data_IF_156983002163
#
_entry.id   IF_156983002163
#
_cell.length_a   1.000
_cell.length_b   1.000
_cell.length_c   1.000
_cell.angle_alpha   90.00
_cell.angle_beta   90.00
_cell.angle_gamma   90.00
#
_symmetry.space_group_name_H-M   'P 1'
#
loop_
_entity.id
_entity.type
_entity.pdbx_description
1 polymer ?
#
# COMPACT_ATOMS: atom_id res chain seq x y z
N UNK A 1 -0.54 32.83 16.44
CA UNK A 1 -0.74 33.60 17.16
C UNK A 1 -1.12 35.13 16.80
N UNK A 2 -2.22 35.29 16.57
CA UNK A 2 -3.24 36.42 15.66
C UNK A 2 -4.53 35.60 16.52
N UNK A 3 -4.96 36.35 17.59
CA UNK A 3 -6.24 36.87 17.68
C UNK A 3 -6.79 37.68 18.91
N UNK A 4 -5.97 37.29 20.55
CA UNK A 4 -6.16 38.00 21.41
C UNK A 4 -6.54 38.87 21.23
N UNK A 5 -5.23 40.15 20.36
CA UNK A 5 -5.41 41.35 20.58
C UNK A 5 -6.75 41.76 19.95
N UNK A 6 -7.56 41.31 18.63
CA UNK A 6 -8.57 42.05 18.05
C UNK A 6 -9.96 41.42 18.58
N UNK A 7 -9.71 40.31 19.54
CA UNK A 7 -10.98 40.01 20.57
C UNK A 7 -11.51 40.94 21.45
N UNK A 8 -9.91 41.38 21.88
CA UNK A 8 -9.78 42.18 22.93
C UNK A 8 -10.14 43.70 22.51
N UNK A 9 -10.24 44.15 21.16
CA UNK A 9 -10.47 45.39 20.60
C UNK A 9 -11.97 45.40 20.26
N UNK A 10 -12.43 44.33 19.98
CA UNK A 10 -14.07 44.33 19.65
C UNK A 10 -14.67 44.05 20.73
N UNK A 11 -14.49 43.57 21.74
CA UNK A 11 -14.89 43.93 23.00
C UNK A 11 -14.90 45.31 23.48
N UNK A 12 -13.68 45.94 23.70
CA UNK A 12 -13.36 46.98 24.14
C UNK A 12 -14.70 48.28 23.45
N UNK A 13 -14.41 48.27 22.15
CA UNK A 13 -15.72 49.05 20.93
C UNK A 13 -17.05 48.51 21.97
N UNK A 14 -17.28 47.49 22.07
CA UNK A 14 -18.87 47.02 22.32
C UNK A 14 -18.87 47.55 23.75
N UNK A 15 -17.95 47.32 24.44
CA UNK A 15 -18.07 48.18 25.77
C UNK A 15 -18.26 49.76 25.76
N UNK A 16 -17.50 50.37 25.07
CA UNK A 16 -17.47 51.84 24.66
C UNK A 16 -18.85 52.35 24.38
N UNK A 17 -19.41 51.41 23.28
CA UNK A 17 -20.67 51.96 22.78
C UNK A 17 -22.04 51.53 24.11
N UNK A 18 -21.83 50.61 24.69
CA UNK A 18 -22.95 50.32 25.68
C UNK A 18 -22.66 51.41 26.97
N UNK A 19 -21.23 51.89 27.59
CA UNK A 19 -20.95 53.04 28.23
C UNK A 19 -21.73 54.52 27.06
N UNK A 20 -21.59 54.82 26.41
CA UNK A 20 -21.97 55.71 25.87
C UNK A 20 -23.28 55.59 25.63
N UNK A 21 -24.20 54.42 25.52
CA UNK A 21 -25.68 54.55 25.09
C UNK A 21 -26.25 54.71 26.60
N UNK A 22 -25.37 53.99 27.40
CA UNK A 22 -26.41 54.44 29.44
C UNK A 22 -25.45 55.51 29.59
N UNK A 23 -24.49 57.05 29.10
CA UNK A 23 -24.89 58.08 29.39
C UNK A 23 -25.55 58.72 28.78
N UNK A 24 -26.04 58.54 27.38
CA UNK A 24 -27.02 59.33 26.49
C UNK A 24 -28.58 58.96 27.14
N UNK A 25 -28.87 58.18 27.78
CA UNK A 25 -30.36 57.85 27.98
C UNK A 25 -30.71 58.56 29.68
N UNK A 26 -29.44 58.67 30.40
CA UNK A 26 -29.73 59.12 31.48
C UNK A 26 -30.01 60.64 31.94
N UNK A 27 -29.18 61.31 30.37
CA UNK A 27 -29.50 62.77 30.82
C UNK A 27 -30.77 63.47 29.94
N UNK A 28 -31.45 62.43 29.44
CA UNK A 28 -33.21 62.82 28.87
C UNK A 28 -34.28 62.38 29.90
N UNK A 29 -34.01 61.57 30.73
CA UNK A 29 -34.63 60.96 31.58
C UNK A 29 -35.38 61.52 32.85
N UNK A 30 -34.36 62.81 33.17
CA UNK A 30 -34.66 64.05 34.13
C UNK A 30 -35.88 65.03 34.12
N UNK A 31 -36.15 65.10 32.58
CA UNK A 31 -37.03 66.36 32.08
C UNK A 31 -38.68 66.62 31.47
N UNK A 32 -39.12 65.26 31.41
CA UNK A 32 -40.48 64.88 31.03
C UNK A 32 -41.32 63.84 30.99
N UNK A 33 -41.64 63.46 32.21
CA UNK A 33 -42.71 62.69 32.83
C UNK A 33 -44.17 63.05 31.76
N UNK A 34 -43.96 61.89 30.74
CA UNK A 34 -45.59 61.63 29.80
C UNK A 34 -45.16 60.49 29.32
N UNK A 35 -45.90 59.90 30.07
CA UNK A 35 -46.15 58.14 30.54
C UNK A 35 -46.14 57.32 28.89
N UNK A 36 -46.36 57.75 27.90
CA UNK A 36 -46.28 57.24 26.66
C UNK A 36 -44.89 57.17 25.82
N UNK A 37 -44.12 58.13 26.01
CA UNK A 37 -43.10 58.32 25.41
C UNK A 37 -41.39 57.59 26.28
N UNK A 38 -41.90 56.78 27.29
CA UNK A 38 -40.94 55.80 28.15
C UNK A 38 -41.14 54.46 27.07
N UNK A 39 -42.02 54.25 27.29
CA UNK A 39 -42.52 52.84 26.54
C UNK A 39 -41.74 52.71 25.31
N UNK A 40 -41.84 53.90 24.27
CA UNK A 40 -41.40 53.66 23.08
C UNK A 40 -39.87 53.63 22.91
N UNK A 41 -38.74 54.80 24.14
CA UNK A 41 -37.86 55.04 24.12
C UNK A 41 -37.56 53.38 24.60
N UNK A 42 -38.32 52.63 25.39
CA UNK A 42 -37.27 51.60 26.44
C UNK A 42 -37.09 50.50 25.23
N UNK A 43 -38.66 50.34 23.81
CA UNK A 43 -38.59 49.27 23.01
C UNK A 43 -37.37 49.50 21.84
N UNK A 44 -37.08 50.99 21.88
CA UNK A 44 -36.02 51.44 20.87
C UNK A 44 -34.84 50.91 21.03
N UNK A 45 -34.41 51.47 22.09
CA UNK A 45 -32.90 50.69 23.43
C UNK A 45 -32.75 49.26 22.95
N UNK A 46 -33.76 48.27 23.05
CA UNK A 46 -33.73 47.03 23.18
C UNK A 46 -33.40 46.67 21.65
N UNK A 47 -34.35 47.07 20.63
CA UNK A 47 -34.32 47.00 19.33
C UNK A 47 -32.63 47.42 18.95
N UNK A 48 -32.41 48.55 19.37
CA UNK A 48 -30.92 48.90 18.79
C UNK A 48 -29.86 48.45 19.76
N UNK A 49 -29.78 47.66 20.74
CA UNK A 49 -29.15 46.95 21.21
C UNK A 49 -29.35 45.20 20.76
N UNK A 50 -30.25 44.67 20.48
CA UNK A 50 -30.32 43.07 19.63
C UNK A 50 -30.15 43.59 18.19
N UNK A 51 -29.83 44.69 17.64
CA UNK A 51 -29.47 44.81 16.15
C UNK A 51 -27.54 44.96 16.36
N UNK A 52 -27.75 45.83 17.38
CA UNK A 52 -26.10 45.49 17.16
C UNK A 52 -25.42 44.43 17.46
N UNK A 53 -25.61 43.69 18.59
CA UNK A 53 -25.64 41.98 19.15
C UNK A 53 -25.25 41.38 17.20
N UNK A 54 -26.44 41.52 17.04
CA UNK A 54 -26.89 40.67 15.34
C UNK A 54 -25.86 41.49 14.51
N UNK A 55 -25.35 42.43 14.31
CA UNK A 55 -24.31 43.01 13.38
C UNK A 55 -23.29 42.61 14.06
N UNK A 56 -22.82 42.31 15.41
CA UNK A 56 -21.58 41.81 16.15
C UNK A 56 -21.30 40.82 15.73
N UNK A 57 -22.06 39.82 15.67
CA UNK A 57 -22.42 38.10 15.38
C UNK A 57 -22.02 38.07 13.73
N UNK A 58 -22.66 38.72 13.02
CA UNK A 58 -22.42 38.81 11.76
C UNK A 58 -20.52 38.81 11.25
N UNK A 59 -20.10 40.23 11.69
CA UNK A 59 -18.98 40.27 11.53
C UNK A 59 -17.85 39.24 12.16
N UNK A 60 -18.05 38.99 13.18
CA UNK A 60 -17.38 38.01 14.28
C UNK A 60 -17.32 36.16 13.39
N UNK A 61 -18.60 36.15 12.79
CA UNK A 61 -18.69 34.34 12.14
C UNK A 61 -18.01 35.16 10.31
N UNK A 62 -18.56 36.12 9.94
CA UNK A 62 -17.66 36.13 8.85
C UNK A 62 -15.83 36.37 8.91
N UNK A 63 -15.32 36.70 10.09
CA UNK A 63 -14.22 36.63 10.64
C UNK A 63 -13.29 35.29 10.56
N UNK A 64 -14.18 34.84 11.48
CA UNK A 64 -14.08 33.46 11.54
C UNK A 64 -14.07 32.39 10.55
N UNK A 65 -14.99 32.79 9.60
CA UNK A 65 -15.15 32.14 8.12
C UNK A 65 -13.83 32.03 7.40
N UNK A 66 -13.19 33.71 7.58
CA UNK A 66 -11.83 33.57 6.56
C UNK A 66 -11.04 33.00 7.07
N UNK A 67 -10.70 33.09 8.71
CA UNK A 67 -9.94 32.58 9.29
C UNK A 67 -9.52 30.76 9.31
N UNK A 68 -10.58 30.74 9.46
CA UNK A 68 -10.93 29.09 8.98
C UNK A 68 -10.43 28.53 7.56
N UNK A 69 -10.59 29.49 6.32
CA UNK A 69 -10.35 29.47 4.99
C UNK A 69 -8.91 29.36 4.64
N UNK A 70 -7.89 30.46 5.84
CA UNK A 70 -7.06 30.35 5.69
C UNK A 70 -6.04 29.21 6.49
N UNK A 71 -6.84 28.57 7.46
CA UNK A 71 -5.86 27.54 7.99
C UNK A 71 -5.78 26.91 6.88
N UNK A 72 -7.57 26.06 6.44
CA UNK A 72 -7.54 24.94 5.63
C UNK A 72 -6.81 25.12 4.16
N UNK A 73 -6.38 26.57 3.86
CA UNK A 73 -5.50 26.72 2.28
C UNK A 73 -3.83 26.41 2.99
N UNK A 74 -3.56 26.76 4.54
CA UNK A 74 -1.65 26.83 4.70
C UNK A 74 -1.47 25.19 4.61
N UNK A 75 -2.90 24.13 5.48
CA UNK A 75 -2.99 23.12 5.35
C UNK A 75 -2.60 22.26 4.00
N UNK A 76 -4.08 22.45 3.27
CA UNK A 76 -3.68 22.12 1.58
C UNK A 76 -2.60 22.58 1.15
N UNK A 77 -2.06 23.30 1.07
CA UNK A 77 -0.27 23.45 0.50
C UNK A 77 0.78 23.02 1.35
N UNK A 78 1.10 22.81 2.92
CA UNK A 78 1.57 22.15 3.33
C UNK A 78 1.78 20.75 3.04
N UNK A 79 0.23 19.93 2.79
CA UNK A 79 0.23 18.61 2.38
C UNK A 79 0.88 18.61 1.08
N UNK A 80 0.11 19.59 0.05
CA UNK A 80 0.88 19.43 -1.16
C UNK A 80 2.30 19.32 -1.09
N UNK A 81 2.67 20.44 -0.66
CA UNK A 81 3.90 20.50 -0.02
C UNK A 81 5.40 19.38 0.31
N UNK A 82 4.41 18.84 0.97
CA UNK A 82 4.72 17.19 1.57
C UNK A 82 5.19 16.36 0.70
N UNK A 83 3.75 16.18 0.32
CA UNK A 83 4.02 15.23 -0.60
C UNK A 83 4.81 15.15 -1.90
N UNK A 84 4.64 16.96 -2.20
CA UNK A 84 5.51 16.64 -3.68
C UNK A 84 7.23 16.69 -2.78
N UNK A 85 7.32 17.23 -1.61
CA UNK A 85 8.91 16.90 -1.18
C UNK A 85 9.49 15.33 -1.14
N UNK A 86 7.96 14.59 -0.26
CA UNK A 86 7.63 12.97 -0.39
C UNK A 86 8.26 12.01 -1.80
N UNK A 87 7.56 12.89 -3.17
CA UNK A 87 7.97 12.10 -4.72
C UNK A 87 8.44 12.15 -4.91
N UNK A 88 9.31 13.58 -4.86
CA UNK A 88 10.97 13.66 -5.47
C UNK A 88 12.04 12.92 -4.36
N UNK A 89 11.60 12.70 -3.12
CA UNK A 89 12.81 11.51 -2.67
C UNK A 89 12.53 10.11 -2.78
N UNK A 90 11.27 9.74 -2.86
CA UNK A 90 10.96 8.56 -3.81
C UNK A 90 11.66 8.15 -4.98
N UNK A 91 11.45 8.93 -5.78
CA UNK A 91 12.21 9.35 -7.58
C UNK A 91 13.39 9.20 -7.36
N UNK A 92 13.91 9.66 -6.50
CA UNK A 92 15.72 9.83 -6.25
C UNK A 92 16.16 8.85 -5.91
N UNK A 93 15.70 8.10 -4.87
CA UNK A 93 15.42 6.89 -3.83
C UNK A 93 15.56 5.72 -4.88
N UNK A 94 14.42 5.99 -5.63
CA UNK A 94 14.28 4.43 -7.16
C UNK A 94 15.26 4.67 -7.73
N UNK A 95 15.62 5.86 -8.25
CA UNK A 95 16.64 5.72 -9.20
C UNK A 95 18.29 5.65 -9.19
N UNK A 96 18.85 5.49 -7.23
CA UNK A 96 19.62 5.17 -6.67
C UNK A 96 19.86 3.78 -6.22
N UNK A 97 18.17 3.35 -5.86
CA UNK A 97 18.46 2.00 -5.56
C UNK A 97 18.94 0.99 -6.62
N UNK A 98 18.38 1.24 -8.10
CA UNK A 98 18.87 0.46 -8.95
C UNK A 98 20.26 0.14 -9.28
N UNK A 99 20.81 1.33 -8.64
CA UNK A 99 22.57 1.25 -9.57
C UNK A 99 23.65 0.81 -8.06
N UNK A 100 23.64 -0.09 -7.83
CA UNK A 100 24.28 -0.98 -7.14
C UNK A 100 24.07 -2.25 -6.98
N UNK A 101 22.88 -3.02 -7.39
CA UNK A 101 22.54 -3.73 -7.28
C UNK A 101 23.51 -4.80 -7.59
N UNK A 102 23.91 -6.06 -7.68
CA UNK A 102 24.17 -6.96 -8.38
C UNK A 102 22.92 -8.22 -9.38
N UNK A 103 23.49 -8.89 -10.46
CA UNK A 103 22.42 -9.28 -11.12
C UNK A 103 22.09 -10.85 -10.50
N UNK A 104 20.56 -10.90 -10.34
CA UNK A 104 20.23 -12.00 -9.38
C UNK A 104 20.80 -13.62 -9.93
N UNK A 105 20.90 -14.57 -8.96
CA UNK A 105 21.99 -15.33 -8.89
C UNK A 105 20.72 -16.36 -8.66
N UNK A 106 20.44 -17.48 -9.20
CA UNK A 106 19.93 -18.61 -8.72
C UNK A 106 20.33 -19.12 -7.59
N UNK A 107 19.27 -20.23 -6.85
CA UNK A 107 20.04 -20.94 -5.80
C UNK A 107 20.41 -22.29 -6.20
N UNK A 108 19.78 -22.67 -7.41
CA UNK A 108 19.81 -24.32 -8.17
C UNK A 108 20.17 -23.76 -9.32
N UNK A 109 21.29 -24.59 -10.18
CA UNK A 109 20.97 -24.61 -11.72
C UNK A 109 19.58 -24.87 -11.98
N UNK A 110 18.91 -24.51 -13.36
CA UNK A 110 17.72 -24.86 -14.42
C UNK A 110 18.00 -24.66 -15.34
N UNK A 111 17.02 -25.60 -15.93
CA UNK A 111 16.65 -25.86 -16.95
C UNK A 111 15.18 -25.02 -17.67
N UNK A 112 15.35 -24.79 -18.62
CA UNK A 112 14.13 -24.10 -18.96
C UNK A 112 13.47 -24.54 -20.23
N UNK A 113 12.02 -24.60 -20.28
CA UNK A 113 10.95 -25.37 -21.09
C UNK A 113 10.17 -24.53 -21.32
N UNK A 114 9.73 -24.17 -22.78
CA UNK A 114 8.57 -23.57 -23.50
C UNK A 114 7.51 -24.56 -23.43
N UNK A 115 6.55 -24.36 -23.82
CA UNK A 115 4.99 -24.99 -24.03
C UNK A 115 3.80 -24.15 -24.33
N UNK A 116 3.72 -24.20 -25.59
CA UNK A 116 2.97 -23.32 -26.56
C UNK A 116 2.24 -24.58 -27.34
N UNK A 117 0.92 -24.33 -28.29
CA UNK A 117 -0.08 -24.87 -29.14
C UNK A 117 0.89 -25.91 -29.87
N UNK A 118 2.27 -25.99 -30.30
CA UNK A 118 3.28 -26.40 -31.34
C UNK A 118 4.10 -27.24 -30.80
N UNK A 119 4.13 -27.15 -29.58
CA UNK A 119 4.84 -28.23 -28.62
C UNK A 119 4.98 -29.70 -28.38
N UNK A 120 5.63 -30.50 -29.05
CA UNK A 120 5.28 -31.95 -29.01
C UNK A 120 4.70 -32.32 -27.80
N UNK A 121 4.14 -33.01 -27.72
CA UNK A 121 3.47 -34.12 -26.50
C UNK A 121 4.35 -34.89 -25.56
N UNK A 122 5.36 -34.91 -26.55
CA UNK A 122 6.38 -36.03 -25.46
C UNK A 122 7.29 -35.10 -24.41
N UNK A 123 7.22 -33.56 -24.84
CA UNK A 123 7.76 -32.71 -23.72
C UNK A 123 7.48 -32.57 -22.67
N UNK A 124 5.82 -32.33 -23.21
CA UNK A 124 4.95 -32.23 -21.94
C UNK A 124 4.47 -33.95 -20.80
N UNK A 125 4.91 -35.00 -21.87
CA UNK A 125 5.32 -36.54 -21.11
C UNK A 125 6.21 -36.36 -20.03
N UNK A 126 7.38 -35.91 -20.64
CA UNK A 126 8.84 -36.09 -19.69
C UNK A 126 8.89 -34.94 -18.27
N UNK A 127 7.97 -33.81 -18.70
CA UNK A 127 7.44 -32.73 -17.42
C UNK A 127 6.53 -33.57 -16.52
N UNK A 128 5.84 -34.51 -17.06
CA UNK A 128 4.95 -35.31 -16.33
C UNK A 128 5.66 -36.16 -15.11
N UNK A 129 6.49 -36.86 -15.78
CA UNK A 129 7.33 -37.38 -15.16
C UNK A 129 8.04 -36.80 -14.14
N UNK A 130 8.56 -35.75 -14.49
CA UNK A 130 9.30 -34.67 -13.57
C UNK A 130 8.09 -34.59 -12.56
N UNK A 131 7.36 -34.14 -13.13
CA UNK A 131 6.60 -33.63 -11.85
C UNK A 131 6.04 -34.79 -10.70
N UNK A 132 5.78 -35.83 -11.32
CA UNK A 132 5.58 -36.90 -10.18
C UNK A 132 6.63 -37.28 -9.21
N UNK A 133 7.84 -36.94 -9.50
CA UNK A 133 9.29 -37.09 -8.73
C UNK A 133 9.44 -35.79 -7.72
N UNK A 134 8.72 -34.97 -8.08
CA UNK A 134 8.56 -33.29 -7.34
C UNK A 134 7.90 -32.87 -6.06
N UNK A 135 7.67 -32.28 -5.06
CA UNK A 135 6.83 -32.37 -4.19
C UNK A 135 7.33 -30.77 -3.89
N UNK A 136 8.19 -29.79 -4.61
CA UNK A 136 7.63 -28.51 -3.90
C UNK A 136 8.00 -27.84 -5.41
N UNK A 137 6.61 -27.04 -5.58
CA UNK A 137 7.09 -26.36 -6.78
C UNK A 137 6.86 -24.53 -6.77
N UNK A 138 6.79 -23.91 -7.69
CA UNK A 138 6.86 -22.50 -7.26
C UNK A 138 5.75 -22.11 -8.95
N UNK A 139 4.80 -21.59 -8.75
CA UNK A 139 3.79 -20.96 -9.78
C UNK A 139 3.84 -19.56 -9.86
N UNK A 140 3.98 -19.00 -10.97
CA UNK A 140 3.54 -17.88 -11.20
C UNK A 140 2.68 -17.37 -12.95
N UNK A 141 1.51 -16.35 -12.48
CA UNK A 141 0.99 -16.68 -13.37
C UNK A 141 1.12 -14.98 -14.05
N UNK A 142 1.38 -14.90 -15.38
CA UNK A 142 1.43 -13.63 -16.08
C UNK A 142 0.52 -13.26 -17.53
N UNK A 143 -0.28 -11.97 -17.41
CA UNK A 143 -0.84 -11.71 -18.08
C UNK A 143 -2.05 -10.91 -17.11
N UNK A 144 -2.76 -10.23 -17.70
CA UNK A 144 -4.20 -9.25 -17.31
C UNK A 144 -5.49 -9.72 -18.24
N UNK A 145 -6.60 -9.14 -17.76
CA UNK A 145 -7.78 -9.27 -18.89
C UNK A 145 -7.33 -8.29 -20.56
N UNK A 146 -6.40 -7.71 -20.63
CA UNK A 146 -6.22 -6.45 -21.92
C UNK A 146 -4.94 -7.18 -22.39
N UNK A 147 -4.36 -7.87 -21.92
CA UNK A 147 -3.26 -8.64 -22.06
C UNK A 147 -3.41 -9.81 -22.97
N UNK A 148 -2.29 -9.30 -24.32
CA UNK A 148 -2.83 -10.86 -25.90
C UNK A 148 -2.24 -11.86 -25.53
N UNK A 149 -1.10 -12.06 -24.37
CA UNK A 149 -0.44 -13.12 -24.07
C UNK A 149 -0.44 -13.54 -22.44
N UNK A 150 -1.39 -14.42 -22.21
CA UNK A 150 -1.51 -15.08 -20.88
C UNK A 150 -0.28 -16.48 -21.12
N UNK A 151 0.02 -16.62 -19.96
CA UNK A 151 0.96 -17.44 -19.60
C UNK A 151 1.28 -17.93 -18.18
N UNK A 152 1.84 -19.40 -18.18
CA UNK A 152 1.73 -19.96 -16.47
C UNK A 152 3.32 -19.97 -16.55
N UNK A 153 4.34 -19.74 -15.61
CA UNK A 153 5.46 -20.23 -14.95
C UNK A 153 5.21 -21.14 -14.18
N UNK A 154 5.81 -22.32 -14.26
CA UNK A 154 5.95 -23.54 -12.93
C UNK A 154 7.67 -23.52 -12.97
N UNK A 155 7.95 -23.57 -11.62
CA UNK A 155 9.48 -23.69 -11.20
C UNK A 155 8.96 -25.58 -10.76
N UNK A 156 9.73 -26.14 -10.76
CA UNK A 156 10.01 -28.12 -10.33
C UNK A 156 10.90 -28.17 -9.40
N UNK A 157 10.83 -27.50 -8.27
CA UNK A 157 11.77 -27.34 -7.42
C UNK A 157 12.39 -29.23 -6.86
N UNK A 158 13.64 -29.42 -7.66
CA UNK A 158 14.42 -30.75 -7.55
C UNK A 158 15.55 -30.36 -6.62
N UNK A 159 16.63 -31.71 -6.46
CA UNK A 159 17.71 -30.74 -4.92
C UNK A 159 19.12 -30.97 -6.15
N UNK A 160 19.32 -31.10 -7.22
CA UNK A 160 20.04 -30.36 -7.95
C UNK A 160 19.64 -29.55 -9.30
N UNK A 161 18.88 -29.52 -9.31
CA UNK A 161 18.17 -29.09 -10.51
C UNK A 161 16.97 -28.93 -10.66
N UNK A 162 16.41 -27.30 -10.79
CA UNK A 162 15.07 -26.86 -10.71
C UNK A 162 14.91 -26.89 -12.58
N UNK A 163 13.21 -27.37 -12.64
CA UNK A 163 13.03 -27.20 -14.18
C UNK A 163 11.76 -26.11 -14.25
N UNK A 164 12.27 -24.84 -15.06
CA UNK A 164 11.15 -23.84 -15.09
C UNK A 164 10.36 -24.40 -16.28
N UNK A 165 8.87 -24.13 -16.62
CA UNK A 165 8.43 -24.61 -17.28
C UNK A 165 7.42 -23.00 -17.20
N UNK A 166 7.64 -22.82 -18.58
CA UNK A 166 6.40 -21.62 -19.17
C UNK A 166 5.20 -22.20 -19.77
N UNK A 167 3.64 -22.11 -19.60
CA UNK A 167 2.90 -22.67 -20.35
C UNK A 167 2.24 -21.37 -20.80
N UNK A 168 2.02 -21.33 -22.33
CA UNK A 168 1.49 -20.19 -23.19
C UNK A 168 -0.33 -20.89 -22.64
N UNK A 169 -1.06 -20.27 -23.13
CA UNK A 169 -2.47 -20.36 -22.85
C UNK A 169 -3.24 -20.11 -24.10
N UNK A 170 -3.80 -21.30 -24.52
CA UNK A 170 -4.68 -21.59 -25.94
C UNK A 170 -5.77 -22.44 -25.40
N UNK A 171 -7.15 -21.59 -26.36
CA UNK A 171 -7.99 -22.56 -26.27
C UNK A 171 -8.65 -23.76 -27.11
N UNK A 172 -7.53 -24.32 -28.40
CA UNK A 172 -7.87 -25.10 -29.56
C UNK A 172 -7.15 -26.76 -28.28
N UNK A 173 -8.13 -27.54 -28.33
CA UNK A 173 -7.54 -28.84 -27.78
C UNK A 173 -6.66 -29.88 -28.87
N UNK A 174 -5.60 -29.44 -28.53
CA UNK A 174 -4.32 -30.03 -28.81
C UNK A 174 -4.03 -31.66 -28.37
N UNK A 175 -3.18 -32.39 -29.03
CA UNK A 175 -2.51 -33.82 -27.93
C UNK A 175 -1.85 -32.76 -26.81
N UNK A 176 -0.99 -31.99 -27.09
CA UNK A 176 -0.08 -31.15 -26.01
C UNK A 176 -1.15 -30.92 -24.80
N UNK A 177 -2.21 -29.83 -25.11
CA UNK A 177 -3.47 -29.46 -24.22
C UNK A 177 -3.79 -30.69 -23.26
N UNK A 178 -4.15 -31.34 -23.79
CA UNK A 178 -4.78 -33.03 -22.94
C UNK A 178 -3.29 -33.15 -21.72
N UNK A 179 -1.92 -32.99 -22.08
CA UNK A 179 -1.36 -33.44 -21.59
C UNK A 179 -0.79 -32.63 -20.59
N UNK A 180 -1.23 -30.90 -20.63
CA UNK A 180 -0.73 -29.57 -20.18
C UNK A 180 -1.73 -29.68 -19.14
N UNK A 181 -3.05 -30.28 -19.10
CA UNK A 181 -4.10 -31.06 -18.26
C UNK A 181 -3.34 -31.57 -17.30
N UNK A 182 -2.98 -32.91 -17.82
CA UNK A 182 -2.63 -34.03 -17.15
C UNK A 182 -1.39 -33.68 -16.31
N UNK A 183 -0.70 -32.27 -16.86
CA UNK A 183 0.85 -32.48 -15.66
C UNK A 183 0.39 -31.17 -14.91
N UNK A 184 -0.62 -30.36 -14.98
CA UNK A 184 -1.15 -29.45 -13.48
C UNK A 184 -1.88 -30.27 -12.79
N UNK A 185 -2.42 -31.34 -13.72
CA UNK A 185 -3.57 -32.06 -12.18
C UNK A 185 -2.18 -32.92 -11.23
N UNK A 186 -1.10 -33.38 -12.17
CA UNK A 186 -0.26 -34.01 -11.02
C UNK A 186 0.89 -33.00 -10.28
N UNK A 187 0.66 -31.57 -10.63
CA UNK A 187 1.36 -30.00 -9.59
C UNK A 187 0.64 -30.09 -8.54
N UNK A 188 -0.62 -30.10 -9.05
CA UNK A 188 -2.06 -29.82 -7.69
C UNK A 188 -2.69 -30.53 -7.71
N UNK A 189 -1.89 -31.12 -6.43
CA UNK A 189 -2.04 -32.86 -5.82
C UNK A 189 -2.11 -32.33 -4.51
N UNK A 190 -3.10 -32.81 -3.33
CA UNK A 190 -3.08 -32.41 -2.21
C UNK A 190 -1.46 -33.03 -1.59
N UNK A 191 -1.05 -33.57 -2.10
CA UNK A 191 0.20 -34.27 -1.49
C UNK A 191 2.04 -33.38 -1.99
N UNK A 192 1.63 -32.13 -2.42
CA UNK A 192 2.51 -31.62 -2.80
C UNK A 192 2.05 -29.96 -2.23
N UNK A 193 3.75 -28.49 -2.78
CA UNK A 193 3.36 -27.81 -1.67
C UNK A 193 3.38 -26.84 -2.89
N UNK A 194 3.02 -26.04 -2.93
CA UNK A 194 2.18 -24.76 -3.89
C UNK A 194 3.17 -23.54 -3.25
N UNK A 195 3.95 -22.78 -4.02
CA UNK A 195 4.68 -21.35 -3.62
C UNK A 195 4.02 -20.67 -4.20
N UNK A 196 3.76 -19.32 -3.82
CA UNK A 196 3.09 -18.49 -4.65
C UNK A 196 3.58 -16.83 -4.02
N UNK A 197 3.67 -15.94 -4.71
CA UNK A 197 4.07 -14.57 -4.21
C UNK A 197 2.53 -14.03 -4.66
N UNK A 198 1.86 -13.50 -3.17
CA UNK A 198 0.34 -13.26 -3.53
C UNK A 198 -0.46 -14.05 -3.42
N UNK A 199 -1.88 -13.76 -3.51
CA UNK A 199 -2.70 -14.78 -3.66
C UNK A 199 -3.25 -14.82 -4.95
N UNK A 200 -3.13 -16.18 -5.25
CA UNK A 200 -3.09 -16.91 -6.14
C UNK A 200 -4.65 -16.92 -6.89
N UNK A 201 -5.91 -17.11 -5.75
CA UNK A 201 -7.13 -16.70 -6.26
C UNK A 201 -7.46 -16.01 -7.72
N UNK A 202 -6.48 -14.24 -7.16
CA UNK A 202 -6.79 -13.59 -7.85
C UNK A 202 -6.55 -13.87 -9.29
N UNK A 203 -5.66 -14.39 -9.16
CA UNK A 203 -5.02 -14.64 -10.41
C UNK A 203 -5.48 -15.18 -11.76
N UNK A 204 -6.09 -16.59 -10.84
CA UNK A 204 -6.34 -17.89 -11.42
C UNK A 204 -7.63 -17.68 -12.15
N UNK A 205 -8.38 -16.31 -11.32
CA UNK A 205 -9.52 -16.10 -12.31
C UNK A 205 -9.68 -15.70 -14.05
N UNK A 206 -8.53 -15.12 -14.22
CA UNK A 206 -8.40 -15.35 -15.57
C UNK A 206 -8.24 -16.14 -16.47
N UNK A 207 -7.65 -17.46 -15.76
CA UNK A 207 -7.51 -18.81 -16.37
C UNK A 207 -9.11 -19.58 -16.44
N UNK A 208 -9.79 -19.37 -15.84
CA UNK A 208 -10.88 -20.46 -15.72
C UNK A 208 -12.01 -20.60 -16.93
N UNK A 209 -11.54 -19.71 -17.94
CA UNK A 209 -12.43 -20.27 -18.95
C UNK A 209 -11.67 -20.85 -20.58
N UNK A 210 -10.34 -21.51 -19.67
CA UNK A 210 -9.35 -21.80 -20.91
C UNK A 210 -9.27 -23.70 -19.91
N UNK A 211 -9.87 -24.12 -19.10
CA UNK A 211 -10.22 -25.62 -18.66
C UNK A 211 -9.10 -26.04 -18.29
N UNK A 212 -7.84 -25.41 -18.34
CA UNK A 212 -6.82 -26.10 -17.71
C UNK A 212 -7.05 -26.29 -16.09
N UNK A 213 -7.02 -25.26 -15.26
CA UNK A 213 -7.81 -26.04 -14.28
C UNK A 213 -9.09 -26.39 -13.53
N UNK A 214 -8.77 -26.83 -12.70
CA UNK A 214 -10.16 -27.90 -12.28
C UNK A 214 -9.89 -27.52 -10.63
N UNK A 215 -10.72 -26.22 -10.44
CA UNK A 215 -10.78 -25.27 -9.38
C UNK A 215 -11.05 -25.86 -7.97
N UNK A 216 -11.78 -26.51 -7.84
CA UNK A 216 -12.07 -27.55 -6.23
C UNK A 216 -10.63 -27.97 -6.29
N UNK A 217 -9.60 -28.55 -7.26
CA UNK A 217 -8.43 -29.11 -6.53
C UNK A 217 -7.69 -28.29 -6.15
N UNK A 218 -7.69 -26.84 -6.67
CA UNK A 218 -6.85 -25.59 -5.76
C UNK A 218 -6.98 -25.12 -4.70
N UNK A 219 -8.61 -25.75 -4.14
CA UNK A 219 -8.90 -25.24 -3.25
C UNK A 219 -7.86 -26.33 -1.68
N UNK A 220 -7.86 -27.84 -2.58
CA UNK A 220 -7.44 -29.03 -1.35
C UNK A 220 -5.90 -29.22 -1.92
N UNK A 221 -5.02 -28.21 -2.37
CA UNK A 221 -3.46 -28.03 -2.30
C UNK A 221 -3.20 -26.93 -1.62
N UNK A 222 -2.13 -27.57 -0.67
CA UNK A 222 -1.32 -26.72 0.44
C UNK A 222 -0.16 -25.14 -0.43
N UNK A 223 -1.40 -24.38 -0.80
CA UNK A 223 -0.72 -22.92 -1.10
C UNK A 223 -0.37 -22.18 -0.10
N UNK A 224 0.91 -21.55 -0.29
CA UNK A 224 1.81 -21.33 0.70
C UNK A 224 2.20 -19.82 0.23
N UNK A 225 1.14 -18.68 0.32
CA UNK A 225 1.78 -17.25 0.32
C UNK A 225 2.81 -16.45 0.69
N UNK A 226 4.45 -16.85 0.23
CA UNK A 226 5.44 -16.41 0.77
C UNK A 226 5.45 -15.10 1.36
N UNK A 227 4.92 -14.43 0.40
CA UNK A 227 4.88 -13.20 0.28
C UNK A 227 4.36 -12.02 2.34
N UNK A 228 3.77 -13.45 2.86
CA UNK A 228 3.01 -12.76 4.16
C UNK A 228 4.59 -13.24 4.97
N UNK A 229 4.86 -14.40 4.47
CA UNK A 229 5.73 -15.17 5.71
C UNK A 229 7.34 -14.35 5.32
N UNK A 230 7.17 -14.07 4.44
CA UNK A 230 8.73 -13.04 4.26
C UNK A 230 8.74 -11.88 5.02
N UNK A 231 7.27 -11.33 5.45
CA UNK A 231 6.81 -10.08 5.84
C UNK A 231 7.41 -10.35 7.89
N UNK A 232 6.97 -11.25 7.93
CA UNK A 232 6.71 -12.11 9.72
C UNK A 232 8.43 -11.99 9.55
N UNK A 233 9.30 -13.25 8.60
CA UNK A 233 10.44 -13.37 8.94
C UNK A 233 11.34 -12.11 8.77
N UNK A 234 11.39 -11.22 7.59
CA UNK A 234 12.07 -10.04 7.60
C UNK A 234 11.99 -9.03 8.94
N UNK A 235 10.73 -8.84 9.18
CA UNK A 235 10.90 -8.29 10.27
C UNK A 235 11.49 -8.72 11.45
N UNK A 236 11.23 -9.59 12.32
CA UNK A 236 11.83 -10.37 12.76
C UNK A 236 13.39 -10.45 12.92
N UNK A 237 13.95 -10.66 11.70
CA UNK A 237 15.55 -10.68 11.11
C UNK A 237 16.13 -9.41 11.89
N UNK A 238 15.10 -8.23 10.63
CA UNK A 238 16.05 -6.68 10.91
C UNK A 238 15.10 -5.59 12.01
N UNK A 239 15.49 -6.02 13.48
CA UNK A 239 14.13 -5.38 14.04
C UNK A 239 14.60 -4.21 14.12
N UNK A 240 13.76 -2.65 14.94
CA UNK A 240 13.85 -1.53 15.08
C UNK A 240 15.55 -1.23 15.46
N UNK A 241 16.28 -0.11 15.28
CA UNK A 241 16.96 0.21 15.72
C UNK A 241 16.05 1.05 17.28
N UNK A 242 16.82 0.85 18.18
CA UNK A 242 16.47 1.39 19.52
C UNK A 242 16.32 2.62 19.85
N UNK A 243 16.39 3.52 18.62
CA UNK A 243 16.17 4.90 18.61
C UNK A 243 15.30 5.23 17.58
N UNK A 244 14.43 4.10 17.10
CA UNK A 244 13.60 4.80 16.11
C UNK A 244 12.31 5.23 16.69
N UNK A 245 12.18 6.37 16.31
CA UNK A 245 10.69 7.35 17.24
C UNK A 245 9.75 6.82 17.20
N UNK A 246 9.38 5.62 16.75
CA UNK A 246 7.56 4.70 16.62
C UNK A 246 7.86 3.93 17.43
N UNK A 247 9.31 3.39 18.23
CA UNK A 247 9.04 2.71 19.29
C UNK A 247 8.56 3.22 20.71
N UNK A 248 8.77 4.67 20.69
CA UNK A 248 8.82 5.38 21.87
C UNK A 248 7.06 5.93 22.31
N UNK A 249 6.30 5.39 21.26
CA UNK A 249 4.82 6.31 21.53
C UNK A 249 3.80 4.91 20.73
N UNK A 250 3.74 4.05 19.77
CA UNK A 250 2.72 2.99 19.28
C UNK A 250 2.97 1.78 18.98
N UNK A 251 2.79 1.11 19.51
CA UNK A 251 2.87 -0.63 19.24
C UNK A 251 2.11 -0.99 17.75
N UNK A 252 3.14 -0.25 16.57
CA UNK A 252 3.02 -0.32 15.45
C UNK A 252 4.53 -0.02 14.90
N UNK A 253 4.92 -1.34 14.54
CA UNK A 253 6.28 -1.94 14.00
C UNK A 253 6.37 -1.23 12.62
N UNK A 254 5.44 -0.85 12.17
CA UNK A 254 5.52 -1.21 10.53
C UNK A 254 4.92 0.42 10.27
N UNK A 255 4.44 1.61 11.17
CA UNK A 255 3.85 2.74 10.89
C UNK A 255 4.64 3.59 9.76
N UNK A 256 3.91 5.03 10.02
CA UNK A 256 4.18 6.25 8.99
C UNK A 256 5.88 6.87 9.20
N UNK A 257 6.06 6.83 10.48
CA UNK A 257 6.80 7.74 11.65
C UNK A 257 7.86 6.74 11.35
N UNK A 258 8.34 5.63 11.06
CA UNK A 258 9.17 4.69 11.29
C UNK A 258 10.40 5.52 10.17
N UNK A 259 11.86 5.54 11.34
CA UNK A 259 13.25 6.45 10.97
C UNK A 259 14.00 5.27 9.99
N UNK A 260 14.03 3.83 10.51
CA UNK A 260 14.67 3.00 9.96
C UNK A 260 14.78 2.95 8.49
N UNK A 261 16.61 3.30 8.01
CA UNK A 261 16.39 2.76 6.21
C UNK A 261 16.37 1.69 5.98
N UNK A 262 16.02 0.51 6.58
CA UNK A 262 15.95 -0.83 6.18
C UNK A 262 14.18 -1.30 6.25
N UNK A 263 13.90 -0.06 6.32
CA UNK A 263 12.04 -0.75 6.57
C UNK A 263 11.90 -0.10 5.05
N UNK A 264 11.63 -0.57 4.06
CA UNK A 264 10.64 0.20 2.62
C UNK A 264 9.52 0.37 2.71
N UNK A 265 8.92 -0.11 3.59
CA UNK A 265 7.19 -0.43 4.07
C UNK A 265 7.01 -0.48 5.51
N UNK A 266 6.22 0.81 5.45
CA UNK A 266 5.99 1.36 6.45
C UNK A 266 4.40 1.84 6.56
N UNK A 267 3.53 0.87 6.32
CA UNK A 267 2.19 0.61 6.81
C UNK A 267 1.74 -1.04 7.00
N UNK A 268 0.96 -1.28 7.81
CA UNK A 268 0.33 -2.29 7.99
C UNK A 268 0.26 -3.02 6.66
N UNK A 269 -0.73 -2.24 5.79
CA UNK A 269 -1.55 -2.42 5.02
C UNK A 269 -0.24 -2.41 3.07
N UNK A 270 0.85 -2.44 3.71
CA UNK A 270 1.75 -2.68 2.71
C UNK A 270 2.13 -3.73 2.31
N UNK A 271 2.50 -3.90 1.00
CA UNK A 271 2.65 -5.28 0.46
C UNK A 271 4.13 -4.84 -0.46
N UNK A 272 4.78 -6.28 0.09
CA UNK A 272 6.07 -6.57 0.01
C UNK A 272 5.93 -7.21 -1.30
N UNK A 273 6.62 -6.21 -2.76
CA UNK A 273 6.94 -6.65 -3.75
C UNK A 273 8.15 -7.62 -4.38
N UNK A 274 7.93 -8.42 -5.32
CA UNK A 274 8.95 -9.68 -5.31
C UNK A 274 10.64 -9.02 -4.98
N UNK A 275 10.79 -7.91 -6.31
CA UNK A 275 12.00 -7.22 -6.77
C UNK A 275 12.31 -7.06 -5.26
N UNK A 276 11.42 -6.07 -4.25
CA UNK A 276 12.08 -5.82 -3.30
C UNK A 276 12.54 -6.40 -2.33
N UNK A 277 11.27 -7.56 -2.16
CA UNK A 277 12.15 -8.84 -1.25
C UNK A 277 13.76 -9.06 -1.89
N UNK A 278 13.67 -9.40 -3.13
CA UNK A 278 14.85 -9.60 -3.43
C UNK A 278 16.38 -8.56 -3.19
N UNK A 279 16.01 -7.32 -3.58
CA UNK A 279 17.07 -6.68 -3.13
C UNK A 279 17.68 -6.42 -1.98
N UNK A 280 16.09 -6.58 -0.91
CA UNK A 280 16.55 -5.50 0.50
C UNK A 280 17.27 -7.07 1.24
N UNK A 281 16.91 -8.37 0.48
CA UNK A 281 17.46 -9.68 1.34
C UNK A 281 18.69 -10.02 0.86
N UNK A 282 19.15 -9.97 -0.70
CA UNK A 282 20.27 -10.50 -1.23
C UNK A 282 21.16 -9.23 -2.17
N UNK A 283 21.21 -7.88 -1.95
CA UNK A 283 21.33 -6.87 -2.94
C UNK A 283 21.38 -7.21 -4.23
N UNK A 284 20.25 -8.00 -4.98
CA UNK A 284 20.05 -8.08 -6.21
C UNK A 284 19.26 -7.62 -7.23
N UNK A 285 19.29 -7.78 -7.89
CA UNK A 285 18.10 -7.36 -9.09
C UNK A 285 17.40 -8.11 -10.09
N UNK A 286 16.54 -8.72 -10.08
CA UNK A 286 15.60 -9.61 -10.77
C UNK A 286 15.43 -8.64 -12.42
N UNK A 287 15.08 -7.79 -12.20
CA UNK A 287 14.74 -6.63 -13.57
C UNK A 287 16.18 -6.31 -14.58
N UNK A 288 17.01 -6.72 -14.51
CA UNK A 288 18.16 -6.46 -14.91
C UNK A 288 18.53 -7.19 -16.37
N UNK A 289 17.80 -8.28 -16.40
CA UNK A 289 17.93 -9.78 -17.14
C UNK A 289 16.32 -9.85 -18.36
N UNK A 290 15.31 -8.93 -17.83
CA UNK A 290 14.02 -9.02 -18.94
C UNK A 290 13.52 -10.83 -19.00
N UNK A 291 13.74 -11.20 -18.13
CA UNK A 291 13.29 -13.09 -18.25
C UNK A 291 12.42 -12.74 -16.91
N UNK A 292 11.00 -13.19 -17.20
CA UNK A 292 10.02 -13.54 -15.90
C UNK A 292 10.15 -14.76 -15.61
N UNK A 293 11.29 -15.95 -15.95
CA UNK A 293 11.61 -16.90 -15.56
C UNK A 293 12.20 -16.60 -14.17
N UNK A 294 12.71 -15.37 -13.59
CA UNK A 294 13.70 -15.12 -12.62
C UNK A 294 12.99 -14.94 -11.29
N UNK A 295 11.09 -14.83 -11.55
CA UNK A 295 9.98 -14.38 -10.52
C UNK A 295 9.91 -15.76 -9.83
N UNK A 296 9.77 -17.01 -10.48
CA UNK A 296 9.62 -18.18 -9.82
C UNK A 296 11.21 -18.58 -8.84
N UNK A 297 12.08 -18.33 -9.77
CA UNK A 297 13.46 -18.83 -8.65
C UNK A 297 13.60 -17.51 -7.70
N UNK A 298 13.35 -16.19 -7.52
CA UNK A 298 13.18 -15.42 -6.79
C UNK A 298 12.51 -15.83 -5.71
N UNK A 299 11.23 -16.25 -5.78
CA UNK A 299 10.30 -16.75 -4.83
C UNK A 299 10.18 -17.86 -3.93
N UNK A 300 11.26 -19.03 -4.55
CA UNK A 300 11.75 -20.42 -4.42
C UNK A 300 13.22 -19.69 -3.40
N UNK A 301 14.13 -18.79 -3.99
CA UNK A 301 15.02 -18.18 -2.95
C UNK A 301 14.78 -17.86 -1.45
N UNK A 302 13.51 -16.90 -2.20
CA UNK A 302 13.29 -16.31 -0.78
C UNK A 302 12.82 -17.39 0.15
N UNK A 303 11.80 -18.31 -0.46
CA UNK A 303 11.42 -19.05 0.58
C UNK A 303 12.02 -20.34 1.34
N UNK A 304 12.85 -20.51 0.66
CA UNK A 304 14.35 -21.37 0.88
C UNK A 304 14.94 -20.10 2.14
N UNK A 305 15.45 -19.49 2.40
CA UNK A 305 15.76 -17.96 3.42
C UNK A 305 14.67 -18.59 4.60
N UNK A 306 13.76 -18.36 4.51
CA UNK A 306 12.50 -18.44 5.65
C UNK A 306 12.35 -19.64 6.07
N UNK A 307 12.28 -20.57 5.48
CA UNK A 307 12.48 -22.25 6.08
C UNK A 307 13.44 -22.78 6.77
N UNK A 308 15.03 -21.95 6.26
CA UNK A 308 16.02 -21.56 7.09
C UNK A 308 16.18 -20.99 7.94
N UNK A 309 15.63 -20.08 8.23
CA UNK A 309 15.78 -19.21 9.40
C UNK A 309 16.82 -18.14 9.30
N UNK A 310 17.28 -17.81 7.91
CA UNK A 310 18.67 -16.86 8.03
C UNK A 310 18.44 -15.86 9.02
N UNK A 311 19.57 -15.63 8.77
CA UNK A 311 19.82 -14.54 10.28
C UNK A 311 20.59 -12.92 9.40
N UNK A 312 20.58 -11.69 9.84
CA UNK A 312 21.46 -10.77 9.08
C UNK A 312 22.76 -10.90 9.03
N UNK A 313 23.44 -11.70 9.70
CA UNK A 313 25.05 -12.35 9.15
C UNK A 313 25.27 -13.29 8.41
N UNK A 314 24.34 -14.14 7.81
CA UNK A 314 23.98 -15.18 6.82
C UNK A 314 23.76 -14.65 5.04
N UNK A 315 23.25 -13.28 5.23
CA UNK A 315 23.00 -12.33 4.19
C UNK A 315 23.94 -11.62 3.89
N UNK A 316 25.06 -11.74 4.17
CA UNK A 316 26.25 -10.53 3.42
C UNK A 316 27.53 -11.02 3.59
N UNK A 317 27.54 -12.34 3.17
CA UNK A 317 28.60 -13.19 3.04
C UNK A 317 28.24 -13.88 1.07
#
# INVERSE_FOLDING_TARGET
MINQSFYSYLLSILHLLLIIHSTCSNDELTTSLKSESTRTHWINMIFGSLVSMLIGILISSYINHYQLRDIKITFQSSKEELLNMYSRDIESRKSKEVKGLSNFIPLTPYKYVHIDETTSPIIAEDLIIQAKRTKKFTIVFHGDILSKELFIEIELIQKFQSIITRIEIFKNSTPVYDRIKQLLSVIIDASNTIQTWGDINKNLFHYKDYGFFIYDKLQTVRLIDIRQDFKLWYNATFSHSTNCGQIIDFIDIDGPLCSCSHRPYKSSTDTWSLWKAISYTFDENIYKTNSNIHECLAITKISKVIEEKWTGKQTLD
#
